data_IF_165917550333
#
_entry.id   IF_165917550333
#
_cell.length_a   1.000
_cell.length_b   1.000
_cell.length_c   1.000
_cell.angle_alpha   90.00
_cell.angle_beta   90.00
_cell.angle_gamma   90.00
#
_symmetry.space_group_name_H-M   'P 1'
#
loop_
_entity.id
_entity.type
_entity.pdbx_description
1 polymer ?
#
# COMPACT_ATOMS: atom_id res chain seq x y z
N UNK A 1 14.31 -19.04 -17.75
CA UNK A 1 13.33 -18.33 -18.34
C UNK A 1 12.95 -19.25 -19.38
N UNK A 2 13.11 -20.84 -19.06
CA UNK A 2 12.63 -21.96 -19.42
C UNK A 2 11.01 -22.09 -18.79
N UNK A 3 11.45 -22.12 -17.31
CA UNK A 3 10.32 -22.63 -16.03
C UNK A 3 9.32 -21.47 -16.70
N UNK A 4 9.70 -20.30 -16.93
CA UNK A 4 8.84 -19.19 -16.82
C UNK A 4 7.78 -19.36 -18.28
N UNK A 5 8.74 -19.33 -18.74
CA UNK A 5 7.84 -19.54 -20.16
C UNK A 5 7.17 -21.22 -20.61
N UNK A 6 7.78 -22.01 -19.65
CA UNK A 6 6.16 -23.04 -19.95
C UNK A 6 5.30 -22.90 -18.77
N UNK A 7 5.49 -22.41 -17.78
CA UNK A 7 4.42 -21.79 -16.68
C UNK A 7 3.14 -20.52 -17.62
N UNK A 8 3.64 -20.01 -18.39
CA UNK A 8 3.15 -19.04 -19.01
C UNK A 8 2.35 -19.70 -20.30
N UNK A 9 2.74 -21.03 -20.65
CA UNK A 9 1.76 -21.78 -21.94
C UNK A 9 0.59 -22.14 -21.37
N UNK A 10 0.53 -22.08 -20.05
CA UNK A 10 -0.67 -22.75 -19.13
C UNK A 10 -2.15 -22.01 -20.17
N UNK A 11 -2.74 -22.58 -20.52
CA UNK A 11 -4.41 -21.42 -21.28
C UNK A 11 -5.04 -21.45 -20.26
N UNK A 12 -5.13 -21.52 -19.33
CA UNK A 12 -6.18 -21.38 -18.36
C UNK A 12 -5.55 -20.29 -16.93
N UNK A 13 -4.46 -19.68 -17.27
CA UNK A 13 -2.96 -19.56 -16.46
C UNK A 13 -3.52 -19.06 -15.34
N UNK A 14 -4.14 -20.59 -14.38
CA UNK A 14 -3.78 -21.00 -12.81
C UNK A 14 -2.72 -21.26 -12.32
N UNK A 15 -1.94 -20.59 -11.87
CA UNK A 15 -0.88 -20.55 -10.55
C UNK A 15 -1.00 -21.02 -9.31
N UNK A 16 -2.75 -21.34 -9.25
CA UNK A 16 -2.71 -21.29 -7.34
C UNK A 16 -1.59 -22.44 -6.42
N UNK A 17 -1.44 -21.85 -5.90
CA UNK A 17 -0.63 -22.99 -5.09
C UNK A 17 0.79 -23.24 -5.06
N UNK A 18 1.34 -22.42 -6.38
CA UNK A 18 2.45 -23.14 -6.82
C UNK A 18 3.55 -21.69 -6.25
N UNK A 19 4.93 -22.44 -6.58
CA UNK A 19 6.17 -21.04 -5.80
C UNK A 19 6.66 -21.40 -7.36
N UNK A 20 6.10 -19.72 -6.98
CA UNK A 20 7.05 -19.06 -8.62
C UNK A 20 8.48 -18.07 -8.35
N UNK A 21 9.07 -18.48 -6.74
CA UNK A 21 10.24 -17.61 -6.62
C UNK A 21 11.15 -17.49 -7.40
N UNK A 22 11.71 -16.47 -7.49
CA UNK A 22 13.06 -15.76 -8.39
C UNK A 22 13.10 -16.30 -9.49
N UNK A 23 11.36 -16.76 -10.12
CA UNK A 23 11.19 -16.62 -11.96
C UNK A 23 11.71 -15.21 -11.75
N UNK A 24 11.55 -15.38 -13.32
CA UNK A 24 11.52 -14.03 -14.21
C UNK A 24 10.17 -13.96 -14.97
N UNK A 25 9.27 -12.79 -14.70
CA UNK A 25 8.17 -12.60 -15.22
C UNK A 25 8.32 -11.27 -16.14
N UNK A 26 9.48 -10.72 -16.25
CA UNK A 26 9.71 -9.18 -16.79
C UNK A 26 8.47 -8.60 -17.51
N UNK A 27 8.07 -7.94 -17.65
CA UNK A 27 6.96 -7.49 -19.04
C UNK A 27 6.11 -8.41 -19.63
N UNK A 28 5.90 -9.52 -18.39
CA UNK A 28 4.82 -10.59 -19.06
C UNK A 28 3.54 -9.58 -18.52
N UNK A 29 2.49 -10.59 -19.70
CA UNK A 29 1.13 -10.41 -19.64
C UNK A 29 0.51 -11.28 -18.46
N UNK A 30 -0.09 -11.00 -17.23
CA UNK A 30 -0.43 -11.90 -16.29
C UNK A 30 -2.11 -11.06 -16.06
N UNK A 31 -2.47 -10.79 -17.24
CA UNK A 31 -3.73 -10.02 -16.91
C UNK A 31 -4.90 -10.90 -16.61
N UNK A 32 -5.62 -10.44 -15.50
CA UNK A 32 -6.64 -11.70 -15.15
C UNK A 32 -6.28 -13.45 -14.86
N UNK A 33 -5.23 -13.58 -14.87
CA UNK A 33 -4.34 -14.69 -13.94
C UNK A 33 -5.08 -15.05 -12.76
N UNK A 34 -5.06 -16.42 -12.34
CA UNK A 34 -5.54 -16.64 -10.97
C UNK A 34 -4.50 -17.41 -10.17
N UNK A 35 -3.69 -16.40 -9.13
CA UNK A 35 -2.58 -16.69 -8.51
C UNK A 35 -2.72 -16.85 -6.83
N UNK A 36 -3.80 -17.89 -6.82
CA UNK A 36 -4.39 -17.63 -5.13
C UNK A 36 -3.02 -18.43 -4.30
N UNK A 37 -2.54 -17.86 -3.28
CA UNK A 37 -1.58 -18.50 -2.09
C UNK A 37 -0.69 -18.94 -3.27
N UNK A 38 -0.05 -18.20 -3.89
CA UNK A 38 0.91 -18.14 -5.08
C UNK A 38 2.25 -17.43 -4.16
N UNK A 39 3.53 -18.05 -4.22
CA UNK A 39 4.63 -17.74 -3.82
C UNK A 39 5.45 -16.70 -5.21
N UNK A 40 5.80 -15.65 -4.90
CA UNK A 40 6.53 -14.53 -5.78
C UNK A 40 7.78 -14.19 -4.93
N UNK A 41 8.11 -15.10 -4.42
CA UNK A 41 9.24 -14.35 -3.47
C UNK A 41 10.72 -13.83 -4.30
N UNK A 42 11.21 -13.23 -3.77
CA UNK A 42 12.58 -12.59 -4.83
C UNK A 42 11.82 -12.77 -6.32
N UNK A 43 11.05 -12.86 -7.21
CA UNK A 43 10.88 -13.17 -8.79
C UNK A 43 10.69 -11.49 -9.08
N UNK A 44 10.92 -12.02 -10.54
CA UNK A 44 11.12 -10.65 -11.42
C UNK A 44 10.14 -10.45 -12.19
N UNK A 45 9.05 -8.91 -11.58
CA UNK A 45 8.01 -8.78 -12.19
C UNK A 45 7.90 -7.54 -12.38
N UNK A 46 9.06 -7.02 -12.90
CA UNK A 46 9.29 -5.62 -13.59
C UNK A 46 8.19 -5.35 -15.06
N UNK A 47 7.94 -4.06 -15.00
CA UNK A 47 7.03 -3.78 -16.40
C UNK A 47 5.97 -5.42 -16.50
N UNK A 48 5.76 -5.89 -15.35
CA UNK A 48 4.31 -7.38 -15.65
C UNK A 48 3.19 -6.38 -15.30
N UNK A 49 2.22 -6.80 -16.07
CA UNK A 49 1.00 -6.50 -15.91
C UNK A 49 -0.02 -7.71 -15.52
N UNK A 50 -0.12 -7.25 -14.21
CA UNK A 50 -1.02 -8.18 -13.08
C UNK A 50 -2.50 -7.37 -13.19
N UNK A 51 -2.66 -6.30 -14.14
CA UNK A 51 -4.44 -5.58 -13.71
C UNK A 51 -5.05 -7.04 -13.90
N UNK A 52 -6.08 -6.50 -12.63
CA UNK A 52 -7.47 -7.43 -12.90
C UNK A 52 -7.31 -8.65 -12.41
N UNK A 53 -5.48 -9.21 -11.94
CA UNK A 53 -4.89 -10.73 -11.54
C UNK A 53 -5.76 -11.16 -10.12
N UNK A 54 -5.94 -12.48 -9.63
CA UNK A 54 -6.16 -12.55 -8.47
C UNK A 54 -5.29 -13.49 -7.91
N UNK A 55 -4.39 -12.61 -6.87
CA UNK A 55 -3.43 -12.63 -6.01
C UNK A 55 -3.47 -12.79 -4.68
N UNK A 56 -4.69 -13.00 -4.46
CA UNK A 56 -5.49 -13.54 -3.04
C UNK A 56 -4.58 -14.48 -1.98
N UNK A 57 -3.88 -14.14 -0.98
CA UNK A 57 -3.20 -14.59 -0.11
C UNK A 57 -1.45 -14.69 -1.25
N UNK A 58 -1.41 -14.00 -1.99
CA UNK A 58 0.09 -14.43 -2.83
C UNK A 58 0.96 -13.74 -1.92
N UNK A 59 2.61 -14.22 -1.86
CA UNK A 59 4.16 -13.56 -0.68
C UNK A 59 4.60 -12.92 -2.51
N UNK A 60 4.59 -11.48 -2.52
CA UNK A 60 5.51 -11.26 -3.00
C UNK A 60 6.71 -10.27 -2.37
N UNK A 61 7.15 -11.26 -1.32
CA UNK A 61 7.94 -10.82 -0.45
C UNK A 61 9.63 -10.69 -1.11
N UNK A 62 10.09 -9.49 -1.15
CA UNK A 62 11.63 -9.29 -1.91
C UNK A 62 11.50 -9.28 -3.73
N UNK A 63 10.01 -9.33 -4.13
CA UNK A 63 10.11 -9.41 -5.29
C UNK A 63 10.14 -7.79 -5.84
N UNK A 64 10.40 -8.06 -7.07
CA UNK A 64 11.01 -6.50 -8.22
C UNK A 64 9.81 -6.38 -8.93
N UNK A 65 9.17 -4.94 -8.21
CA UNK A 65 7.73 -4.60 -8.28
C UNK A 65 8.03 -3.23 -9.83
N UNK A 66 8.82 -2.90 -9.76
CA UNK A 66 9.10 -1.88 -10.79
C UNK A 66 8.38 -1.69 -11.59
N UNK A 67 7.64 -0.40 -12.19
CA UNK A 67 6.62 -0.21 -13.13
C UNK A 67 5.72 -1.62 -13.50
N UNK A 68 5.74 -2.27 -12.52
CA UNK A 68 4.45 -3.18 -12.39
C UNK A 68 2.77 -2.90 -12.25
N UNK A 69 1.49 -3.62 -12.90
CA UNK A 69 0.29 -2.72 -12.78
C UNK A 69 -0.28 -3.95 -12.56
N UNK A 70 -0.53 -3.64 -10.85
CA UNK A 70 -1.70 -4.28 -10.25
C UNK A 70 -3.28 -3.55 -10.42
N UNK A 71 -3.20 -2.76 -11.40
CA UNK A 71 -4.82 -1.69 -11.12
C UNK A 71 -6.00 -2.60 -11.40
N UNK A 72 -6.51 -2.85 -10.47
CA UNK A 72 -8.27 -3.44 -10.25
C UNK A 72 -7.57 -4.71 -9.82
N UNK A 73 -6.46 -5.45 -9.21
CA UNK A 73 -6.01 -7.08 -8.77
C UNK A 73 -6.13 -6.87 -7.55
N UNK A 74 -6.77 -8.52 -7.59
CA UNK A 74 -7.47 -8.55 -5.96
C UNK A 74 -5.93 -8.79 -5.20
N UNK A 75 -5.38 -8.25 -4.30
CA UNK A 75 -4.58 -8.60 -3.55
C UNK A 75 -4.95 -8.52 -2.13
N UNK A 76 -6.28 -9.36 -1.40
CA UNK A 76 -6.99 -9.63 -0.07
C UNK A 76 -5.88 -10.78 0.87
N UNK A 77 -5.44 -10.19 1.63
CA UNK A 77 -4.62 -11.09 2.66
C UNK A 77 -3.08 -11.30 2.12
N UNK A 78 -2.73 -10.68 0.81
CA UNK A 78 -1.43 -10.96 0.45
C UNK A 78 0.00 -10.11 1.39
N UNK A 79 0.71 -10.82 1.51
CA UNK A 79 1.90 -10.22 1.89
C UNK A 79 2.70 -9.66 0.81
N UNK A 80 3.50 -8.41 1.33
CA UNK A 80 4.67 -7.32 0.56
C UNK A 80 5.14 -7.23 1.51
N UNK A 81 6.47 -7.75 1.50
CA UNK A 81 7.65 -7.25 2.43
C UNK A 81 8.59 -7.09 1.55
N UNK A 82 9.10 -5.80 1.70
CA UNK A 82 10.50 -5.26 1.41
C UNK A 82 10.48 -5.82 0.11
N UNK A 83 9.57 -5.50 -1.04
CA UNK A 83 9.87 -5.52 -2.44
C UNK A 83 10.20 -4.32 -2.78
N UNK A 84 11.36 -4.82 -3.99
CA UNK A 84 11.56 -3.64 -4.54
C UNK A 84 10.48 -2.48 -6.01
N UNK A 85 10.22 -1.08 -5.07
CA UNK A 85 9.30 -0.72 -6.00
C UNK A 85 9.97 0.48 -7.09
N UNK A 86 8.68 1.19 -7.46
CA UNK A 86 9.26 2.02 -8.72
C UNK A 86 8.38 2.50 -9.50
N UNK A 87 7.44 3.45 -9.28
CA UNK A 87 6.48 3.72 -9.89
C UNK A 87 5.49 2.25 -10.40
N UNK A 88 5.51 1.94 -9.20
CA UNK A 88 4.31 0.59 -9.19
C UNK A 88 2.66 1.40 -9.57
N UNK A 89 1.89 0.77 -9.82
CA UNK A 89 0.76 0.81 -9.61
C UNK A 89 -0.13 -0.27 -9.06
N UNK A 90 -0.72 -0.06 -8.21
CA UNK A 90 -2.23 -0.41 -7.29
C UNK A 90 -3.48 0.06 -7.46
N UNK A 91 -3.99 0.85 -8.62
CA UNK A 91 -4.98 2.21 -8.45
C UNK A 91 -6.29 1.09 -8.54
N UNK A 92 -6.83 1.22 -7.95
CA UNK A 92 -8.66 0.41 -7.40
C UNK A 92 -7.70 -0.78 -7.14
N UNK A 93 -6.85 -1.47 -6.91
CA UNK A 93 -6.29 -2.78 -6.78
C UNK A 93 -7.65 -2.91 -4.96
N UNK A 94 -7.52 -4.16 -4.44
CA UNK A 94 -8.01 -4.75 -3.52
C UNK A 94 -7.23 -5.29 -2.72
N UNK A 95 -6.74 -4.44 -1.48
CA UNK A 95 -5.55 -4.64 -0.50
C UNK A 95 -6.52 -4.77 0.67
N UNK A 96 -7.57 -5.24 1.14
CA UNK A 96 -8.47 -5.73 2.24
C UNK A 96 -7.40 -7.11 3.15
N UNK A 97 -7.25 -6.64 3.99
CA UNK A 97 -6.24 -7.36 5.00
C UNK A 97 -4.76 -7.51 4.55
N UNK A 98 -4.48 -6.88 3.31
CA UNK A 98 -3.22 -7.01 3.14
C UNK A 98 -2.18 -6.69 3.94
N UNK A 99 -0.98 -7.14 3.76
CA UNK A 99 -0.06 -6.85 4.56
C UNK A 99 1.46 -6.27 4.08
N UNK A 100 1.85 -5.04 3.96
CA UNK A 100 2.78 -4.17 3.21
C UNK A 100 3.54 -3.27 3.91
N UNK A 101 5.13 -4.19 3.60
CA UNK A 101 5.99 -2.74 5.12
C UNK A 101 7.07 -2.86 3.43
N UNK A 102 7.97 -1.63 3.72
CA UNK A 102 8.92 -1.42 2.96
C UNK A 102 9.40 -0.08 2.33
N UNK A 103 10.17 0.18 1.44
CA UNK A 103 10.06 1.62 0.98
C UNK A 103 9.96 1.67 -0.49
N UNK A 104 8.37 2.30 -0.57
CA UNK A 104 7.65 1.67 -2.08
C UNK A 104 8.09 3.28 -2.96
N UNK A 105 8.42 4.16 -2.53
CA UNK A 105 8.29 5.45 -3.66
C UNK A 105 7.00 5.81 -3.72
N UNK A 106 7.23 6.44 -5.08
CA UNK A 106 5.96 7.06 -5.59
C UNK A 106 5.02 6.09 -6.09
N UNK A 107 4.75 4.95 -5.12
CA UNK A 107 3.31 3.85 -5.77
C UNK A 107 1.93 4.62 -5.90
N UNK A 108 1.15 4.36 -7.00
CA UNK A 108 -0.61 4.67 -7.59
C UNK A 108 -0.93 3.49 -6.52
N UNK A 109 -1.96 4.14 -5.31
CA UNK A 109 -2.74 3.48 -4.73
C UNK A 109 -4.32 4.23 -4.88
N UNK A 110 -4.22 5.52 -5.60
CA UNK A 110 -5.54 5.68 -6.20
C UNK A 110 -6.92 4.55 -6.26
N UNK A 111 -8.04 5.33 -5.53
CA UNK A 111 -8.92 4.03 -5.34
C UNK A 111 -8.84 3.23 -4.93
N UNK A 112 -7.80 2.75 -3.99
CA UNK A 112 -7.38 0.78 -3.65
C UNK A 112 -8.65 0.97 -2.48
N UNK A 113 -8.69 -0.28 -2.20
CA UNK A 113 -9.39 -0.55 -0.69
C UNK A 113 -8.46 -1.42 -0.22
N UNK A 114 -8.08 -0.63 1.32
CA UNK A 114 -6.63 -1.09 2.05
C UNK A 114 -7.74 -1.57 3.23
N UNK A 115 -9.03 -1.86 3.68
CA UNK A 115 -9.49 -1.68 4.73
C UNK A 115 -9.11 -2.92 5.73
N UNK A 116 -8.82 -2.51 7.02
CA UNK A 116 -7.86 -3.38 8.07
C UNK A 116 -6.25 -3.53 7.75
N UNK A 117 -5.71 -3.19 6.53
CA UNK A 117 -4.78 -3.04 6.15
C UNK A 117 -3.71 -2.99 7.03
N UNK A 118 -2.51 -3.77 7.19
CA UNK A 118 -1.38 -3.48 8.46
C UNK A 118 -0.28 -3.01 7.47
N UNK A 119 -0.20 -1.88 7.23
CA UNK A 119 0.96 -1.06 6.46
C UNK A 119 1.54 -0.35 7.81
N UNK A 120 1.75 -0.44 9.42
CA UNK A 120 2.22 0.23 10.36
C UNK A 120 3.78 -0.83 10.67
N UNK A 121 4.00 -0.64 11.72
CA UNK A 121 5.62 -1.07 11.71
C UNK A 121 4.61 -2.29 12.90
N UNK A 122 5.67 -3.56 12.37
CA UNK A 122 5.47 -4.98 12.82
C UNK A 122 6.87 -5.21 13.65
N UNK A 123 6.76 -5.12 15.30
CA UNK A 123 7.48 -5.13 16.14
C UNK A 123 7.83 -6.41 16.51
N UNK A 124 6.88 -7.73 15.87
CA UNK A 124 7.19 -9.12 16.46
C UNK A 124 8.52 -9.39 15.11
N UNK A 125 8.94 -9.02 13.79
CA UNK A 125 9.97 -9.25 13.13
C UNK A 125 11.11 -8.64 12.63
N UNK A 126 11.47 -7.96 12.91
CA UNK A 126 12.45 -6.78 13.01
C UNK A 126 13.65 -7.28 13.62
N UNK A 127 14.79 -7.92 12.83
CA UNK A 127 16.19 -7.93 13.35
C UNK A 127 16.93 -7.36 12.99
N UNK A 128 16.71 -6.02 11.94
CA UNK A 128 17.62 -4.91 11.25
C UNK A 128 16.88 -4.02 11.41
N UNK A 129 16.17 -3.13 12.12
CA UNK A 129 15.57 -1.51 12.56
C UNK A 129 14.00 -1.83 12.10
N UNK A 130 13.95 -0.70 12.46
CA UNK A 130 12.02 0.00 12.08
C UNK A 130 11.69 -0.44 10.95
N UNK A 131 11.33 -1.36 9.61
CA UNK A 131 11.00 -1.41 8.92
C UNK A 131 9.40 -0.78 8.60
N UNK A 132 9.41 -0.05 8.00
CA UNK A 132 7.41 1.05 7.75
C UNK A 132 7.22 1.25 6.72
N UNK A 133 5.93 1.29 6.47
CA UNK A 133 5.32 1.87 4.77
C UNK A 133 6.10 3.38 4.52
N UNK A 134 6.89 3.12 3.95
CA UNK A 134 7.75 4.59 3.54
C UNK A 134 7.28 5.00 1.41
N UNK A 135 6.44 5.81 1.36
CA UNK A 135 5.52 6.12 0.17
C UNK A 135 5.36 7.63 0.34
N UNK A 136 6.61 8.32 0.33
CA UNK A 136 6.81 9.99 0.18
C UNK A 136 6.35 9.78 -1.60
N UNK A 137 5.67 11.04 -1.49
CA UNK A 137 5.46 11.50 -3.10
C UNK A 137 4.07 10.39 -3.68
N UNK A 138 3.58 9.23 -2.48
CA UNK A 138 2.41 8.25 -3.73
C UNK A 138 1.17 9.08 -3.63
N UNK A 139 0.50 8.60 -4.50
CA UNK A 139 -0.64 9.07 -4.61
C UNK A 139 -2.19 7.94 -3.76
N UNK A 140 -2.54 8.25 -2.83
CA UNK A 140 -3.11 7.38 -2.63
C UNK A 140 -5.11 8.71 -2.39
N UNK A 141 -4.90 9.14 -3.09
CA UNK A 141 -6.41 10.18 -3.86
C UNK A 141 -7.04 8.84 -3.57
N UNK A 142 -8.67 9.74 -2.86
CA UNK A 142 -9.37 8.34 -3.03
C UNK A 142 -9.16 6.83 -1.84
N UNK A 143 -8.19 6.83 -1.44
CA UNK A 143 -8.12 5.02 -1.30
C UNK A 143 -9.12 4.96 0.14
N UNK A 144 -9.25 3.72 0.54
CA UNK A 144 -10.12 3.26 1.91
C UNK A 144 -9.22 3.02 2.33
N UNK A 145 -8.64 3.26 3.57
CA UNK A 145 -8.36 2.88 4.51
C UNK A 145 -8.30 2.59 5.76
N UNK A 146 -10.34 2.42 6.19
CA UNK A 146 -10.98 2.20 6.96
C UNK A 146 -10.16 0.97 8.00
N UNK A 147 -10.58 1.47 9.17
CA UNK A 147 -10.09 0.61 10.45
C UNK A 147 -8.45 -0.18 10.24
N UNK A 148 -7.62 0.53 8.99
CA UNK A 148 -6.38 0.10 8.77
C UNK A 148 -5.02 0.35 9.30
N UNK A 149 -4.13 -0.15 10.06
CA UNK A 149 -2.57 0.43 11.25
C UNK A 149 -1.68 0.83 10.13
N UNK A 150 -1.08 2.03 10.30
CA UNK A 150 -0.52 3.23 9.56
C UNK A 150 0.32 3.46 10.88
N UNK A 151 0.45 2.96 11.93
CA UNK A 151 1.37 3.59 12.72
C UNK A 151 2.89 3.69 12.04
N UNK A 152 3.58 4.60 12.55
CA UNK A 152 5.00 5.00 11.93
C UNK A 152 4.89 5.40 10.20
N UNK A 153 4.00 4.93 9.79
CA UNK A 153 3.85 4.95 8.02
C UNK A 153 4.14 6.41 7.49
N UNK A 154 5.03 6.55 6.56
CA UNK A 154 5.22 7.74 6.00
C UNK A 154 4.29 7.83 4.91
N UNK A 155 3.87 9.21 4.54
CA UNK A 155 3.41 9.61 3.47
C UNK A 155 3.49 10.82 2.71
N UNK A 156 4.75 11.69 3.59
CA UNK A 156 5.31 12.99 3.36
C UNK A 156 5.03 13.23 1.79
N UNK A 157 4.76 14.44 1.28
CA UNK A 157 4.45 14.51 0.34
C UNK A 157 3.24 14.08 -0.59
N UNK A 158 2.38 13.07 0.02
CA UNK A 158 1.58 12.16 -0.15
C UNK A 158 -0.16 12.99 -0.67
N UNK A 159 -0.54 12.49 -1.66
CA UNK A 159 -1.91 12.93 -2.19
C UNK A 159 -2.63 11.97 -1.43
N UNK A 160 -3.29 12.69 -0.32
CA UNK A 160 -4.27 11.31 0.46
C UNK A 160 -5.90 12.31 0.72
N UNK A 161 -6.08 12.84 -0.42
CA UNK A 161 -7.09 14.11 -0.91
C UNK A 161 -8.48 13.19 -1.08
N UNK A 162 -9.53 13.52 -0.59
CA UNK A 162 -10.87 12.28 -0.20
C UNK A 162 -10.62 11.19 -0.11
N UNK A 163 -9.12 10.60 0.65
CA UNK A 163 -9.30 9.16 1.47
C UNK A 163 -10.07 8.87 2.56
N UNK A 164 -10.73 7.69 2.83
CA UNK A 164 -11.11 7.63 3.93
C UNK A 164 -9.90 6.52 4.76
N UNK A 165 -9.99 7.74 5.65
CA UNK A 165 -8.91 7.55 7.10
C UNK A 165 -9.99 7.24 8.08
N UNK A 166 -11.10 6.72 8.22
CA UNK A 166 -12.05 6.13 9.56
C UNK A 166 -11.05 5.38 10.28
N UNK A 167 -11.39 5.45 11.32
CA UNK A 167 -10.90 4.59 12.46
C UNK A 167 -9.55 4.09 12.15
N UNK A 168 -8.32 4.67 11.63
CA UNK A 168 -7.36 4.79 10.88
C UNK A 168 -5.91 4.94 12.10
N UNK A 169 -5.30 3.61 12.36
CA UNK A 169 -4.25 4.08 13.33
C UNK A 169 -3.16 4.60 12.16
N UNK A 170 -2.85 6.03 12.72
CA UNK A 170 -1.64 6.57 12.23
C UNK A 170 -0.95 7.40 13.73
N UNK A 171 -0.58 6.76 14.26
CA UNK A 171 -0.26 7.17 15.78
C UNK A 171 1.43 6.96 15.23
N UNK A 172 1.78 8.79 14.94
CA UNK A 172 3.39 8.37 14.75
C UNK A 172 3.58 8.47 13.71
N UNK A 173 2.72 8.62 12.61
CA UNK A 173 2.87 8.91 10.96
C UNK A 173 3.55 10.38 10.66
N UNK A 174 3.80 10.00 9.41
CA UNK A 174 4.96 11.00 8.91
C UNK A 174 3.61 11.86 7.78
N UNK A 175 2.82 12.82 8.09
CA UNK A 175 2.03 13.60 7.12
C UNK A 175 3.06 14.54 6.23
N UNK A 176 4.34 14.78 6.51
CA UNK A 176 4.32 16.14 6.08
C UNK A 176 4.38 16.70 4.65
N UNK A 177 3.68 17.56 4.93
CA UNK A 177 3.45 18.41 3.50
C UNK A 177 2.63 17.24 2.53
N UNK A 178 1.89 16.81 3.60
CA UNK A 178 1.25 16.01 2.87
C UNK A 178 -0.50 16.43 2.29
N UNK A 179 -1.28 16.08 0.87
CA UNK A 179 -2.67 16.99 0.97
C UNK A 179 -3.52 15.63 1.43
N UNK A 180 -4.32 16.37 2.28
CA UNK A 180 -5.62 15.46 2.92
C UNK A 180 -6.63 16.12 2.76
N UNK A 181 -7.20 17.20 1.65
CA UNK A 181 -8.12 18.01 0.92
C UNK A 181 -9.25 16.48 1.14
N UNK A 182 -10.41 17.20 1.66
CA UNK A 182 -11.57 16.35 1.83
C UNK A 182 -11.82 15.18 2.30
N UNK A 183 -10.41 14.47 2.93
CA UNK A 183 -10.44 13.25 3.89
C UNK A 183 -11.33 12.96 4.85
N UNK A 184 -11.68 12.03 5.45
CA UNK A 184 -12.58 11.17 6.41
C UNK A 184 -11.29 10.85 7.38
N UNK A 185 -11.60 11.54 8.13
CA UNK A 185 -10.57 11.05 10.01
C UNK A 185 -11.41 10.92 10.76
N UNK A 186 -12.59 11.01 10.66
CA UNK A 186 -13.06 10.36 11.87
C UNK A 186 -12.98 9.09 12.45
N UNK A 187 -12.68 9.38 14.14
CA UNK A 187 -12.21 8.14 14.44
C UNK A 187 -10.55 7.69 14.44
N UNK A 188 -9.96 8.16 13.63
CA UNK A 188 -8.49 8.16 13.64
C UNK A 188 -7.54 8.71 14.75
N UNK A 189 -6.61 7.66 14.81
CA UNK A 189 -5.81 8.27 15.93
C UNK A 189 -4.50 8.57 15.08
N UNK A 190 -4.53 10.11 15.96
CA UNK A 190 -3.37 10.74 15.36
C UNK A 190 -2.25 11.50 16.23
N UNK A 191 -2.09 10.81 17.23
CA UNK A 191 -1.42 10.46 18.47
C UNK A 191 -0.16 10.53 18.00
N UNK A 192 0.81 12.35 18.40
CA UNK A 192 2.20 12.36 17.67
C UNK A 192 2.94 12.14 16.38
N UNK A 193 1.42 12.45 15.35
CA UNK A 193 1.61 12.42 14.13
C UNK A 193 2.18 13.63 13.61
N UNK A 194 3.30 13.59 12.78
CA UNK A 194 4.08 14.71 12.30
C UNK A 194 3.13 15.50 11.13
N UNK A 195 2.24 16.72 11.25
CA UNK A 195 1.46 17.37 10.14
C UNK A 195 2.16 18.32 9.27
N UNK A 196 3.01 18.90 9.83
CA UNK A 196 3.93 20.11 9.28
C UNK A 196 3.86 20.51 7.78
N UNK A 197 3.03 21.42 7.72
CA UNK A 197 2.57 21.81 6.68
C UNK A 197 1.41 20.50 5.85
N UNK A 198 1.15 19.57 6.54
CA UNK A 198 -0.32 19.09 5.62
C UNK A 198 -1.59 19.98 5.49
N UNK A 199 -2.00 19.60 4.15
CA UNK A 199 -3.37 20.47 4.13
C UNK A 199 -4.80 19.29 4.73
N UNK A 200 -4.87 20.33 5.31
CA UNK A 200 -6.45 19.85 6.22
C UNK A 200 -7.85 20.29 5.71
N UNK A 201 -7.71 21.41 4.50
CA UNK A 201 -8.79 21.57 3.51
C UNK A 201 -9.76 20.93 3.69
N UNK A 202 -11.15 21.01 4.38
CA UNK A 202 -12.11 20.62 4.09
C UNK A 202 -12.25 18.80 4.72
N UNK A 203 -11.18 18.91 5.79
CA UNK A 203 -10.82 17.25 6.30
C UNK A 203 -12.70 17.16 7.06
N UNK A 204 -12.85 15.90 7.15
CA UNK A 204 -14.34 15.52 7.85
C UNK A 204 -13.68 15.00 8.75
N UNK A 205 -13.91 15.02 10.37
CA UNK A 205 -14.34 14.12 11.41
C UNK A 205 -13.36 14.75 12.32
N UNK A 206 -12.15 15.81 12.07
CA UNK A 206 -10.80 16.17 12.53
C UNK A 206 -11.55 16.68 14.14
N UNK A 207 -13.02 16.91 14.38
CA UNK A 207 -13.45 17.46 16.22
C UNK A 207 -13.56 15.72 17.09
N UNK A 208 -13.96 14.31 16.25
CA UNK A 208 -13.99 13.30 16.48
C UNK A 208 -12.41 12.57 16.52
N UNK A 209 -11.20 12.99 16.19
CA UNK A 209 -9.48 12.74 15.56
C UNK A 209 -9.14 11.94 17.20
N UNK A 210 -8.65 11.20 17.52
CA UNK A 210 -8.02 11.02 18.78
C UNK A 210 -6.46 11.98 18.01
N UNK A 211 -5.96 12.35 19.33
CA UNK A 211 -4.29 12.84 19.61
C UNK A 211 -4.64 14.35 18.44
N UNK A 212 -5.01 14.78 18.16
CA UNK A 212 -4.76 15.51 17.22
C UNK A 212 -4.26 17.02 17.79
N UNK A 213 -4.73 17.01 19.04
CA UNK A 213 -3.96 17.89 20.68
C UNK A 213 -2.58 17.62 20.26
N UNK A 214 -1.83 16.44 19.95
CA UNK A 214 -0.60 16.14 20.61
C UNK A 214 0.61 15.68 19.17
N UNK A 215 -0.15 16.32 17.85
CA UNK A 215 0.26 16.11 16.82
C UNK A 215 1.89 17.10 16.57
N UNK A 216 2.23 16.59 15.93
CA UNK A 216 3.59 17.56 15.99
C UNK A 216 3.68 18.54 14.63
N UNK A 217 4.03 19.87 14.90
CA UNK A 217 4.41 20.62 13.73
C UNK A 217 2.81 21.37 12.99
N UNK A 218 2.96 22.37 12.62
CA UNK A 218 1.71 23.09 12.01
C UNK A 218 0.92 22.62 10.92
N UNK A 219 -0.28 22.14 10.48
CA UNK A 219 -0.89 22.32 9.83
C UNK A 219 -1.83 23.18 9.20
N UNK A 220 -1.90 23.34 7.73
CA UNK A 220 -2.68 24.34 6.55
C UNK A 220 -4.03 23.96 7.02
N UNK A 221 -4.86 24.90 7.20
CA UNK A 221 -6.16 24.90 7.25
C UNK A 221 -7.19 24.02 8.17
N UNK A 222 -6.40 23.73 9.10
CA UNK A 222 -7.29 22.96 10.27
C UNK A 222 -7.48 23.35 11.70
N UNK A 223 -8.06 25.16 11.16
CA UNK A 223 -9.04 26.02 11.92
C UNK A 223 -8.13 25.16 13.46
N UNK A 224 -6.84 25.32 13.31
CA UNK A 224 -5.73 25.66 15.19
C UNK A 224 -5.54 27.24 14.97
#
# INVERSE_FOLDING_TARGET
QTEANEILDDPDCDFSNKDLGYLNFKGQDLTHCVMINTSFFGADLRDANLSGANLQRAYLNLARLEKANFAGAILIEATIFQPIFGDTNFMGANLTNARMIGTLGKVNMSKALVKNGRFGLDVGNQPMGQMKFDSAGGNFKGTDFEDADLNIASFIFGDLSGANLRNTNLHRAELIQADLTGADLTGADLTGANVEDANFKDVIGLSKTKGFDKVLGKCRNCGM
#
